data_IF_122276406844
#
_entry.id   IF_122276406844
#
_cell.length_a   1.000
_cell.length_b   1.000
_cell.length_c   1.000
_cell.angle_alpha   90.00
_cell.angle_beta   90.00
_cell.angle_gamma   90.00
#
_symmetry.space_group_name_H-M   'P 1'
#
loop_
_entity.id
_entity.type
_entity.pdbx_description
1 polymer ?
#
# COMPACT_ATOMS: atom_id res chain seq x y z
N UNK A 1 32.29 30.51 -15.78
CA UNK A 1 31.01 30.45 -14.97
C UNK A 1 29.97 30.46 -15.17
N UNK A 2 28.90 29.39 -16.44
CA UNK A 2 27.63 29.88 -17.02
C UNK A 2 26.75 29.81 -16.37
N UNK A 3 25.86 30.27 -15.37
CA UNK A 3 24.67 30.06 -14.54
C UNK A 3 24.04 29.90 -15.32
N UNK A 4 23.20 28.70 -16.34
CA UNK A 4 22.08 28.75 -17.20
C UNK A 4 20.66 28.47 -16.45
N UNK A 5 20.43 29.87 -17.05
CA UNK A 5 19.05 30.44 -16.42
C UNK A 5 17.59 29.85 -17.13
N UNK A 6 17.43 29.02 -15.48
CA UNK A 6 15.85 28.44 -16.09
C UNK A 6 14.47 29.32 -17.06
N UNK A 7 14.36 29.93 -17.94
CA UNK A 7 13.39 30.43 -18.27
C UNK A 7 12.06 29.77 -18.31
N UNK A 8 11.00 29.91 -17.00
CA UNK A 8 9.60 29.61 -17.07
C UNK A 8 8.88 29.96 -18.41
N UNK A 9 8.87 29.65 -19.55
CA UNK A 9 7.87 30.17 -20.57
C UNK A 9 6.44 30.11 -20.41
N UNK A 10 5.43 31.37 -20.32
CA UNK A 10 4.19 30.76 -19.94
C UNK A 10 3.54 30.55 -20.62
N UNK A 11 2.36 29.67 -20.17
CA UNK A 11 1.38 28.21 -20.72
C UNK A 11 0.23 29.08 -21.57
N UNK A 12 0.92 29.02 -23.01
CA UNK A 12 0.14 29.64 -24.47
C UNK A 12 0.49 29.07 -25.39
N UNK A 13 2.03 28.95 -25.67
CA UNK A 13 2.59 28.88 -27.19
C UNK A 13 3.46 27.34 -26.71
N UNK A 14 3.18 26.44 -26.95
CA UNK A 14 3.51 25.00 -27.91
C UNK A 14 2.48 23.67 -27.09
N UNK A 15 1.42 23.59 -27.82
CA UNK A 15 0.90 22.13 -28.07
C UNK A 15 2.36 20.74 -28.70
N UNK A 16 3.06 21.79 -28.99
CA UNK A 16 4.19 20.28 -29.59
C UNK A 16 5.47 20.37 -28.72
N UNK A 17 6.39 21.32 -28.13
CA UNK A 17 7.12 21.32 -27.14
C UNK A 17 7.21 20.86 -26.31
N UNK A 18 5.67 20.96 -25.90
CA UNK A 18 5.15 20.92 -24.04
C UNK A 18 5.13 19.03 -24.25
N UNK A 19 4.40 18.36 -24.99
CA UNK A 19 4.41 17.11 -25.49
C UNK A 19 5.93 16.55 -25.38
N UNK A 20 6.75 17.05 -26.33
CA UNK A 20 8.29 16.87 -26.39
C UNK A 20 8.56 16.31 -25.16
N UNK A 21 8.90 17.41 -24.09
CA UNK A 21 9.11 17.31 -22.76
C UNK A 21 8.37 16.25 -22.02
N UNK A 22 7.52 15.91 -22.22
CA UNK A 22 6.48 15.51 -20.77
C UNK A 22 6.91 14.12 -21.51
N UNK A 23 7.22 13.38 -23.05
CA UNK A 23 7.96 12.22 -23.04
C UNK A 23 9.10 12.02 -22.92
N UNK A 24 10.65 12.84 -23.35
CA UNK A 24 11.26 12.71 -22.61
C UNK A 24 11.62 12.53 -21.21
N UNK A 25 11.02 13.13 -20.01
CA UNK A 25 11.02 12.52 -18.95
C UNK A 25 10.26 11.41 -18.59
N UNK A 26 9.22 10.97 -19.25
CA UNK A 26 8.40 10.04 -18.52
C UNK A 26 9.03 8.52 -18.67
N UNK A 27 10.03 8.33 -19.41
CA UNK A 27 10.94 7.15 -18.87
C UNK A 27 11.70 7.13 -17.83
N UNK A 28 12.50 8.22 -17.29
CA UNK A 28 13.19 8.36 -15.92
C UNK A 28 12.03 8.71 -14.84
N UNK A 29 10.77 8.81 -14.98
CA UNK A 29 10.01 9.30 -13.40
C UNK A 29 9.72 7.90 -13.81
N UNK A 30 9.26 7.15 -14.92
CA UNK A 30 8.72 5.84 -14.72
C UNK A 30 9.59 4.93 -13.58
N UNK A 31 11.19 4.79 -14.16
CA UNK A 31 12.16 4.01 -13.02
C UNK A 31 12.59 4.91 -12.16
N UNK A 32 11.85 6.19 -11.88
CA UNK A 32 11.91 6.48 -10.34
C UNK A 32 11.06 6.00 -9.42
N UNK A 33 9.93 5.67 -10.49
CA UNK A 33 8.71 5.10 -9.47
C UNK A 33 8.94 3.80 -9.22
N UNK A 34 9.43 3.35 -10.20
CA UNK A 34 10.15 1.48 -10.07
C UNK A 34 10.76 1.35 -8.70
N UNK A 35 11.89 2.37 -8.52
CA UNK A 35 12.66 2.66 -7.44
C UNK A 35 12.14 2.91 -6.18
N UNK A 36 11.29 3.21 -6.22
CA UNK A 36 10.62 3.95 -5.06
C UNK A 36 9.79 2.79 -4.49
N UNK A 37 9.00 2.10 -5.13
CA UNK A 37 8.46 0.99 -5.08
C UNK A 37 8.84 -0.35 -4.49
N UNK A 38 10.38 -0.29 -5.36
CA UNK A 38 11.17 -1.81 -4.85
C UNK A 38 11.55 -1.37 -3.35
N UNK A 39 12.05 -0.15 -3.97
CA UNK A 39 13.06 0.12 -1.90
C UNK A 39 12.11 0.72 -1.06
N UNK A 40 10.58 0.66 -1.27
CA UNK A 40 9.89 1.53 -0.03
C UNK A 40 10.47 1.05 1.86
N UNK A 41 10.97 2.21 2.01
CA UNK A 41 11.00 2.28 3.54
C UNK A 41 10.14 1.32 4.45
N UNK A 42 10.53 1.22 5.41
CA UNK A 42 9.64 0.26 6.24
C UNK A 42 8.67 1.24 7.07
N UNK A 43 7.54 1.32 7.21
CA UNK A 43 7.00 2.38 8.05
C UNK A 43 6.87 2.34 9.93
N UNK A 44 6.18 3.07 10.09
CA UNK A 44 6.03 3.08 11.56
C UNK A 44 4.68 2.55 12.08
N UNK A 45 4.73 0.92 11.92
CA UNK A 45 3.76 -0.15 12.12
C UNK A 45 4.75 -1.15 12.94
N UNK A 46 3.57 -2.22 13.36
CA UNK A 46 4.12 -3.34 13.91
C UNK A 46 3.84 -4.21 12.42
N UNK A 47 4.77 -4.92 11.89
CA UNK A 47 5.17 -5.72 11.37
C UNK A 47 5.45 -7.18 11.19
N UNK A 48 5.18 -8.13 9.96
CA UNK A 48 5.92 -9.24 10.06
C UNK A 48 6.03 -9.30 9.17
N UNK A 49 7.93 -9.87 9.38
CA UNK A 49 8.91 -9.66 8.18
C UNK A 49 9.95 -10.61 8.40
N UNK A 50 10.29 -11.32 7.89
CA UNK A 50 11.71 -12.16 7.51
C UNK A 50 12.98 -11.70 8.07
N UNK A 51 13.94 -12.17 9.13
CA UNK A 51 14.72 -12.10 9.41
C UNK A 51 15.75 -12.20 8.98
N UNK A 52 17.49 -11.81 9.14
CA UNK A 52 17.96 -12.12 8.35
C UNK A 52 18.31 -13.47 8.46
N UNK A 53 18.04 -14.46 9.27
CA UNK A 53 18.20 -15.75 9.67
C UNK A 53 17.26 -16.65 8.64
N UNK A 54 15.93 -15.94 8.04
CA UNK A 54 15.17 -16.62 7.40
C UNK A 54 13.82 -16.88 8.65
N UNK A 55 13.99 -16.11 9.68
CA UNK A 55 12.67 -16.40 10.59
C UNK A 55 11.51 -15.38 10.76
N UNK A 56 10.71 -15.90 10.60
CA UNK A 56 9.21 -14.65 10.51
C UNK A 56 9.05 -14.38 11.68
N UNK A 57 9.57 -13.14 11.80
CA UNK A 57 9.10 -12.76 13.30
C UNK A 57 8.28 -10.97 13.53
N UNK A 58 7.59 -11.02 14.78
CA UNK A 58 7.34 -9.66 14.48
C UNK A 58 8.05 -8.75 15.31
N UNK A 59 8.35 -7.20 14.25
CA UNK A 59 8.94 -6.29 14.51
C UNK A 59 8.47 -5.00 14.76
N UNK A 60 8.80 -4.08 15.85
CA UNK A 60 8.41 -3.21 16.00
C UNK A 60 9.32 -1.87 15.90
N UNK A 61 9.42 -1.00 14.55
CA UNK A 61 10.12 0.17 14.11
C UNK A 61 9.97 1.09 15.21
N UNK A 62 11.46 1.18 15.70
CA UNK A 62 11.98 2.82 16.93
C UNK A 62 13.12 3.36 16.36
N UNK A 63 13.85 3.11 15.46
CA UNK A 63 14.40 3.92 14.33
C UNK A 63 14.21 4.64 13.57
N UNK A 64 14.54 5.93 14.41
CA UNK A 64 14.00 7.54 13.86
C UNK A 64 14.75 7.58 12.33
N UNK A 65 15.63 7.18 11.91
CA UNK A 65 16.12 7.32 11.00
C UNK A 65 15.62 6.86 9.62
N UNK A 66 15.21 5.64 9.77
CA UNK A 66 14.00 4.46 9.13
C UNK A 66 12.97 5.72 9.01
N UNK A 67 12.52 6.16 9.94
CA UNK A 67 11.15 6.50 9.75
C UNK A 67 10.81 8.04 9.39
N UNK A 68 12.17 8.67 9.56
CA UNK A 68 12.47 9.84 8.68
C UNK A 68 12.84 9.35 6.98
N UNK A 69 13.26 8.13 6.82
CA UNK A 69 13.42 7.65 5.36
C UNK A 69 11.90 7.30 4.47
N UNK A 70 11.37 6.69 5.54
CA UNK A 70 9.83 6.33 5.04
C UNK A 70 8.94 7.53 4.60
N UNK A 71 9.02 8.78 5.56
CA UNK A 71 8.44 9.64 5.28
C UNK A 71 8.69 10.37 4.28
N UNK A 72 10.15 10.28 3.87
CA UNK A 72 10.63 11.20 2.66
C UNK A 72 10.50 10.58 1.46
N UNK A 73 10.60 8.60 1.72
CA UNK A 73 10.15 8.15 0.22
C UNK A 73 8.66 8.22 -0.52
N UNK A 74 7.35 8.57 0.86
CA UNK A 74 6.62 8.54 0.93
C UNK A 74 5.71 10.25 0.02
N UNK A 75 6.44 10.91 0.55
CA UNK A 75 5.86 12.38 0.02
C UNK A 75 6.32 12.29 -1.33
N UNK A 76 7.77 11.54 -1.77
CA UNK A 76 8.51 11.67 -3.49
C UNK A 76 7.38 10.87 -4.00
N UNK A 77 7.27 9.63 -3.57
CA UNK A 77 6.02 8.37 -4.17
C UNK A 77 4.90 9.22 -4.35
N UNK A 78 4.28 10.26 -3.32
CA UNK A 78 3.04 10.46 -3.87
C UNK A 78 2.94 11.12 -4.97
N UNK A 79 4.44 12.02 -4.91
CA UNK A 79 4.43 13.42 -6.12
C UNK A 79 4.57 12.75 -7.02
N UNK A 80 5.04 11.50 -7.55
CA UNK A 80 5.14 10.82 -8.96
C UNK A 80 3.78 10.26 -8.76
N UNK A 81 3.20 9.74 -8.01
CA UNK A 81 1.47 9.29 -8.30
C UNK A 81 0.76 10.16 -9.02
N UNK A 82 0.61 11.70 -8.48
CA UNK A 82 -0.04 12.75 -9.07
C UNK A 82 0.72 13.06 -10.54
N UNK A 83 2.17 12.95 -10.92
CA UNK A 83 2.41 12.79 -12.22
C UNK A 83 2.33 11.64 -13.37
N UNK A 84 1.72 10.80 -12.51
CA UNK A 84 1.09 9.66 -13.66
C UNK A 84 0.89 8.67 -12.36
N UNK A 85 -0.57 8.42 -12.25
CA UNK A 85 -1.39 8.05 -11.16
C UNK A 85 -1.40 6.45 -12.36
N UNK A 86 -1.72 6.39 -13.30
CA UNK A 86 -1.89 5.01 -13.83
C UNK A 86 -0.54 4.22 -14.26
N UNK A 87 0.56 5.03 -14.50
CA UNK A 87 2.27 4.48 -14.58
C UNK A 87 1.92 3.92 -13.40
N UNK A 88 1.79 4.60 -11.89
CA UNK A 88 1.69 4.03 -10.36
C UNK A 88 1.34 2.98 -10.65
N UNK A 89 0.01 2.72 -10.86
CA UNK A 89 -0.78 1.80 -10.43
C UNK A 89 -0.41 0.57 -11.53
N UNK A 90 -0.04 0.45 -12.61
CA UNK A 90 0.08 -0.51 -13.26
C UNK A 90 1.35 -1.26 -12.70
N UNK A 91 2.67 -0.28 -12.62
CA UNK A 91 3.74 -1.22 -11.85
C UNK A 91 3.25 -1.61 -10.29
N UNK A 92 2.61 -1.27 -9.82
CA UNK A 92 1.91 -1.81 -8.38
C UNK A 92 1.66 -3.06 -8.60
N UNK A 93 0.20 -3.26 -9.21
CA UNK A 93 -0.23 -4.51 -9.74
C UNK A 93 0.42 -5.43 -10.58
N UNK A 94 1.92 -5.52 -11.48
CA UNK A 94 2.10 -5.75 -12.16
C UNK A 94 3.03 -6.59 -11.32
N UNK A 95 3.76 -5.76 -10.10
CA UNK A 95 4.85 -6.46 -9.34
C UNK A 95 3.55 -7.48 -8.39
N UNK A 96 2.42 -7.24 -7.52
CA UNK A 96 1.66 -8.12 -7.07
C UNK A 96 0.82 -9.14 -8.15
N UNK A 97 0.89 -9.10 -9.48
CA UNK A 97 0.64 -10.44 -9.98
C UNK A 97 1.75 -11.41 -10.01
N UNK A 98 3.28 -10.53 -10.62
CA UNK A 98 4.35 -11.38 -10.22
C UNK A 98 4.66 -12.61 -9.20
N UNK A 99 4.03 -11.85 -8.02
CA UNK A 99 3.91 -12.58 -7.00
C UNK A 99 2.97 -13.67 -7.02
N UNK A 100 1.80 -13.26 -6.82
CA UNK A 100 0.86 -14.36 -7.51
C UNK A 100 0.79 -15.70 -8.37
N UNK A 101 1.86 -15.30 -9.25
CA UNK A 101 1.82 -16.24 -10.40
C UNK A 101 3.55 -16.97 -10.23
N UNK A 102 4.17 -16.63 -9.14
CA UNK A 102 5.26 -17.35 -8.73
C UNK A 102 6.76 -17.09 -9.80
N UNK A 103 6.56 -16.04 -10.71
CA UNK A 103 7.48 -14.93 -11.30
C UNK A 103 8.69 -14.21 -10.08
N UNK A 104 8.57 -13.70 -9.44
CA UNK A 104 9.15 -12.90 -8.00
C UNK A 104 8.09 -13.26 -6.94
N UNK A 105 9.04 -14.50 -6.38
CA UNK A 105 8.84 -14.61 -4.83
C UNK A 105 9.34 -14.73 -3.70
N UNK A 106 9.19 -13.76 -3.52
CA UNK A 106 9.76 -13.02 -2.22
C UNK A 106 9.19 -12.49 -1.02
N UNK A 107 9.47 -12.60 0.27
CA UNK A 107 8.58 -12.08 1.45
C UNK A 107 9.22 -10.40 1.44
N UNK A 108 10.45 -10.34 1.50
CA UNK A 108 10.55 -8.84 1.15
C UNK A 108 10.11 -8.62 0.12
N UNK A 109 9.90 -8.54 -1.07
CA UNK A 109 9.37 -8.30 -2.05
C UNK A 109 7.79 -7.47 -1.94
N UNK A 110 6.97 -8.53 -1.50
CA UNK A 110 5.48 -8.20 -1.09
C UNK A 110 5.84 -7.62 -0.15
N UNK A 111 6.23 -7.34 0.75
CA UNK A 111 6.98 -6.59 2.25
C UNK A 111 6.60 -4.84 1.17
N UNK A 112 7.64 -4.67 0.74
CA UNK A 112 8.13 -3.81 -0.16
C UNK A 112 6.85 -2.95 -0.82
N UNK A 113 6.60 -3.81 -1.73
CA UNK A 113 5.15 -3.74 -2.14
C UNK A 113 4.04 -3.08 -1.65
N UNK A 114 3.93 -3.85 -0.48
CA UNK A 114 2.43 -3.21 -0.13
C UNK A 114 2.93 -1.79 1.27
N UNK A 115 4.06 -2.22 1.74
CA UNK A 115 4.11 -0.80 2.60
C UNK A 115 4.46 0.89 0.97
N UNK A 116 4.96 0.05 -0.08
CA UNK A 116 4.29 1.21 -0.77
C UNK A 116 3.37 1.63 -1.41
N UNK A 117 1.67 0.53 -1.50
CA UNK A 117 0.83 0.98 -1.59
C UNK A 117 0.14 1.33 -0.72
N UNK A 118 0.56 1.04 0.22
CA UNK A 118 -0.15 1.91 2.06
C UNK A 118 0.08 3.12 1.84
N UNK A 119 1.56 3.90 1.34
CA UNK A 119 2.11 5.03 1.37
C UNK A 119 1.41 5.71 0.60
N UNK A 120 0.47 5.52 -0.52
CA UNK A 120 0.33 6.38 -1.46
C UNK A 120 -1.17 6.72 -0.98
N UNK A 121 -1.72 6.10 0.00
CA UNK A 121 -3.02 6.56 0.20
C UNK A 121 -3.95 7.91 0.29
N UNK A 122 -4.48 8.13 -0.49
CA UNK A 122 -5.57 9.77 -1.04
C UNK A 122 -4.56 10.55 -1.77
N UNK A 123 -3.40 10.12 -2.62
CA UNK A 123 -2.88 10.47 -3.85
C UNK A 123 -3.57 10.43 -4.97
N UNK A 124 -4.59 9.53 -4.88
CA UNK A 124 -5.66 9.35 -6.43
C UNK A 124 -6.93 9.56 -6.27
N UNK A 125 -7.57 9.72 -7.02
CA UNK A 125 -9.29 10.50 -7.51
C UNK A 125 -9.54 9.17 -6.72
N UNK A 126 -10.67 9.11 -6.17
CA UNK A 126 -11.42 8.35 -5.17
C UNK A 126 -11.88 6.79 -6.01
N UNK A 127 -12.64 7.32 -7.14
CA UNK A 127 -13.22 6.22 -8.00
C UNK A 127 -11.50 5.28 -8.83
N UNK A 128 -10.12 6.17 -8.86
CA UNK A 128 -8.88 5.76 -9.71
C UNK A 128 -8.97 4.77 -8.25
N UNK A 129 -8.64 5.07 -6.47
CA UNK A 129 -8.33 4.54 -5.40
C UNK A 129 -9.10 3.03 -5.15
N UNK A 130 -10.34 3.15 -5.31
CA UNK A 130 -11.42 2.26 -5.46
C UNK A 130 -11.14 0.98 -6.44
N UNK A 131 -11.03 1.29 -7.47
CA UNK A 131 -10.49 0.14 -9.01
C UNK A 131 -9.08 -0.08 -8.45
N UNK A 132 -8.18 0.23 -8.21
CA UNK A 132 -7.04 0.05 -7.50
C UNK A 132 -6.71 -0.74 -6.70
N UNK A 133 -7.79 -0.56 -5.06
CA UNK A 133 -7.81 -1.63 -3.75
C UNK A 133 -8.46 -2.52 -4.03
N UNK A 134 -9.37 -2.15 -5.11
CA UNK A 134 -10.11 -3.66 -5.70
C UNK A 134 -9.88 -4.65 -5.57
N UNK A 135 -8.52 -4.18 -6.73
CA UNK A 135 -7.88 -5.59 -7.27
C UNK A 135 -6.62 -5.60 -6.53
N UNK A 136 -6.22 -4.96 -5.82
CA UNK A 136 -5.05 -5.31 -5.23
C UNK A 136 -5.43 -5.82 -3.93
N UNK A 137 -6.44 -5.89 -3.18
CA UNK A 137 -7.03 -6.71 -1.91
C UNK A 137 -7.53 -8.40 -2.04
N UNK A 138 -7.78 -8.47 -3.77
CA UNK A 138 -8.19 -9.44 -4.20
C UNK A 138 -7.05 -10.05 -4.25
N UNK A 139 -6.04 -9.71 -5.10
CA UNK A 139 -4.80 -10.82 -5.56
C UNK A 139 -3.87 -10.76 -4.26
N UNK A 140 -4.35 -9.75 -3.01
CA UNK A 140 -3.38 -9.88 -1.86
C UNK A 140 -4.20 -11.80 -1.01
N UNK A 141 -5.55 -11.44 -1.54
CA UNK A 141 -6.59 -12.48 -0.68
C UNK A 141 -6.03 -13.94 -1.12
N UNK A 142 -6.40 -13.95 -2.39
CA UNK A 142 -6.03 -15.11 -3.27
C UNK A 142 -4.79 -15.25 -2.98
N UNK A 143 -3.74 -14.56 -2.90
CA UNK A 143 -1.96 -15.09 -2.52
C UNK A 143 -2.69 -15.63 -0.99
N UNK A 144 -3.06 -14.94 0.11
CA UNK A 144 -3.02 -16.10 0.82
C UNK A 144 -3.75 -17.28 1.30
N UNK A 145 -4.72 -17.57 0.12
CA UNK A 145 -5.54 -18.67 0.02
C UNK A 145 -4.61 -19.83 -0.71
N UNK A 146 -3.86 -19.49 -1.58
CA UNK A 146 -2.80 -20.30 -2.27
C UNK A 146 -1.53 -20.59 -1.90
N UNK A 147 -1.04 -20.34 -0.68
CA UNK A 147 -0.01 -20.17 0.27
C UNK A 147 -0.32 -20.63 1.16
N UNK A 148 0.78 -21.75 1.71
CA UNK A 148 0.70 -22.85 2.31
C UNK A 148 1.71 -22.34 3.59
N UNK A 149 1.83 -22.88 4.79
CA UNK A 149 2.47 -22.83 6.20
C UNK A 149 1.96 -21.67 6.85
N UNK A 150 2.20 -21.35 8.29
CA UNK A 150 1.56 -20.56 8.87
C UNK A 150 1.94 -19.16 9.27
N UNK A 151 3.70 -19.77 9.02
CA UNK A 151 4.58 -18.22 8.99
C UNK A 151 4.41 -17.82 7.67
N UNK A 152 4.48 -18.00 6.56
CA UNK A 152 3.86 -17.71 5.33
C UNK A 152 2.68 -16.90 5.18
N UNK A 153 1.54 -17.36 5.61
CA UNK A 153 0.58 -16.84 5.82
C UNK A 153 0.53 -15.46 6.56
N UNK A 154 0.81 -15.70 7.56
CA UNK A 154 1.17 -14.46 8.72
C UNK A 154 1.78 -13.49 8.09
N UNK A 155 2.96 -13.52 7.18
CA UNK A 155 3.20 -12.38 6.61
C UNK A 155 2.32 -12.16 5.36
N UNK A 156 1.79 -12.80 4.50
CA UNK A 156 0.48 -11.77 3.78
C UNK A 156 -0.28 -11.48 4.48
N UNK A 157 -1.06 -12.02 5.69
CA UNK A 157 -2.16 -11.61 6.75
C UNK A 157 -1.75 -10.06 7.27
N UNK A 158 -0.46 -9.86 7.52
CA UNK A 158 -0.23 -9.13 7.88
C UNK A 158 0.36 -7.58 6.91
N UNK A 159 0.50 -8.10 5.64
CA UNK A 159 0.39 -7.10 4.51
C UNK A 159 -1.04 -6.74 4.28
N UNK A 160 -1.95 -7.38 4.18
CA UNK A 160 -3.40 -7.15 4.08
C UNK A 160 -3.75 -6.46 5.24
N UNK A 161 -3.25 -6.64 6.36
CA UNK A 161 -4.07 -5.54 7.55
C UNK A 161 -3.49 -4.24 7.41
N UNK A 162 -1.96 -4.13 7.04
CA UNK A 162 -1.17 -2.80 6.76
C UNK A 162 -2.29 -2.01 5.81
N UNK A 163 -2.13 -2.52 4.43
CA UNK A 163 -2.99 -1.86 3.39
C UNK A 163 -4.57 -1.35 4.04
N UNK A 164 -4.93 -2.80 4.27
CA UNK A 164 -6.71 -1.87 4.61
C UNK A 164 -6.31 -0.81 5.55
N UNK A 165 -5.31 -1.04 6.55
CA UNK A 165 -5.29 0.06 7.57
C UNK A 165 -5.07 1.61 6.96
N UNK A 166 -4.40 2.14 6.04
CA UNK A 166 -3.96 3.34 5.29
C UNK A 166 -4.78 3.40 4.74
N UNK A 167 -5.95 2.98 4.37
CA UNK A 167 -6.86 3.65 3.32
C UNK A 167 -8.22 3.60 3.81
N UNK A 168 -8.64 4.20 4.84
CA UNK A 168 -9.97 4.31 5.69
C UNK A 168 -10.85 4.68 5.17
N UNK A 169 -10.67 5.81 4.29
CA UNK A 169 -11.35 6.56 3.35
C UNK A 169 -12.41 5.02 2.36
N UNK A 170 -11.51 4.57 1.82
CA UNK A 170 -12.00 3.47 0.64
C UNK A 170 -13.00 2.39 1.84
N UNK A 171 -12.73 2.45 2.78
CA UNK A 171 -13.13 1.23 3.82
C UNK A 171 -14.60 2.12 4.51
N UNK A 172 -14.51 3.92 4.61
CA UNK A 172 -16.03 4.38 5.00
C UNK A 172 -16.86 4.20 3.76
N UNK A 173 -16.31 4.24 2.59
CA UNK A 173 -17.06 4.43 1.14
C UNK A 173 -17.85 2.99 0.68
N UNK A 174 -17.54 1.98 1.77
CA UNK A 174 -17.41 0.35 0.90
C UNK A 174 -17.92 -0.67 2.44
N UNK A 175 -18.94 -0.47 2.92
CA UNK A 175 -19.67 -0.80 3.90
C UNK A 175 -19.43 -2.45 3.78
N UNK A 176 -20.09 -3.00 2.77
CA UNK A 176 -19.74 -4.48 2.72
C UNK A 176 -18.65 -4.94 2.32
N UNK A 177 -17.63 -4.12 1.84
CA UNK A 177 -16.33 -4.66 2.01
C UNK A 177 -15.36 -4.06 3.59
N UNK A 178 -16.28 -3.16 4.33
CA UNK A 178 -15.99 -3.11 5.67
C UNK A 178 -15.59 -4.19 6.45
N UNK A 179 -17.65 -4.64 6.84
CA UNK A 179 -17.73 -6.15 7.13
C UNK A 179 -16.90 -6.96 6.91
N UNK A 180 -16.70 -7.43 5.22
CA UNK A 180 -15.81 -8.40 5.09
C UNK A 180 -14.16 -8.35 5.74
N UNK A 181 -13.69 -7.18 5.42
CA UNK A 181 -12.50 -7.11 6.54
C UNK A 181 -12.53 -7.08 8.24
N UNK A 182 -13.43 -6.54 8.52
CA UNK A 182 -13.50 -6.73 10.09
C UNK A 182 -14.05 -8.53 10.61
N UNK A 183 -14.58 -9.22 9.61
CA UNK A 183 -14.58 -10.68 9.83
C UNK A 183 -13.59 -11.34 9.82
N UNK A 184 -12.39 -10.98 9.01
CA UNK A 184 -11.16 -11.14 8.71
C UNK A 184 -10.40 -10.76 9.65
N UNK A 185 -10.37 -9.66 10.07
CA UNK A 185 -9.24 -9.19 11.58
C UNK A 185 -10.04 -10.06 12.61
N UNK A 186 -10.97 -10.49 12.33
CA UNK A 186 -11.73 -11.74 13.81
C UNK A 186 -11.13 -13.14 13.60
N UNK A 187 -10.46 -13.64 12.44
CA UNK A 187 -10.37 -14.91 11.81
C UNK A 187 -8.93 -14.60 12.45
N UNK A 188 -8.35 -13.53 12.32
CA UNK A 188 -7.05 -13.34 12.49
C UNK A 188 -6.81 -13.35 14.13
N UNK A 189 -7.59 -12.73 14.07
CA UNK A 189 -7.55 -12.51 16.11
C UNK A 189 -7.61 -14.14 17.08
N UNK A 190 -7.80 -15.45 16.05
CA UNK A 190 -7.92 -16.56 16.66
C UNK A 190 -6.88 -17.63 15.65
N UNK A 191 -6.33 -16.93 15.20
CA UNK A 191 -4.95 -17.77 14.31
C UNK A 191 -4.16 -17.49 15.63
N UNK A 192 -2.93 -18.68 15.17
CA UNK A 192 -2.51 -19.56 16.44
C UNK A 192 -0.80 -18.41 16.33
N UNK A 193 -0.26 -17.71 15.14
CA UNK A 193 0.48 -16.75 15.23
C UNK A 193 0.58 -15.53 15.81
N UNK A 194 0.93 -15.52 17.36
CA UNK A 194 0.82 -14.31 18.30
C UNK A 194 1.46 -12.59 17.33
N UNK A 195 2.02 -12.49 16.55
CA UNK A 195 2.60 -11.51 15.75
C UNK A 195 0.85 -11.13 14.64
N UNK A 196 0.16 -12.21 14.87
CA UNK A 196 -1.02 -11.95 13.52
C UNK A 196 -2.34 -11.30 14.63
N UNK A 197 -2.30 -12.00 15.59
CA UNK A 197 -3.63 -11.90 16.45
C UNK A 197 -2.92 -10.28 17.31
N UNK A 198 -1.81 -9.81 17.33
CA UNK A 198 -1.60 -8.33 17.89
C UNK A 198 -2.28 -7.48 17.06
N UNK A 199 -1.30 -8.01 15.54
CA UNK A 199 -1.47 -6.92 14.53
C UNK A 199 -3.34 -6.64 14.08
N UNK A 200 -3.98 -7.98 14.29
CA UNK A 200 -5.24 -7.74 13.85
C UNK A 200 -6.12 -7.00 14.56
N UNK A 201 -5.69 -7.18 16.36
CA UNK A 201 -6.57 -5.96 17.46
C UNK A 201 -6.00 -4.62 17.07
N UNK A 202 -4.81 -4.41 16.81
CA UNK A 202 -4.65 -3.26 16.65
C UNK A 202 -4.75 -2.36 15.40
N UNK A 203 -5.10 -3.43 14.26
CA UNK A 203 -5.65 -2.95 12.83
C UNK A 203 -7.60 -2.65 13.55
N UNK A 204 -8.02 -3.55 13.91
CA UNK A 204 -9.25 -3.50 13.98
C UNK A 204 -9.23 -2.06 15.25
N UNK A 205 -8.89 -2.18 16.04
CA UNK A 205 -8.76 -0.67 16.73
C UNK A 205 -8.45 0.75 16.26
N UNK A 206 -7.52 1.07 15.20
CA UNK A 206 -7.47 1.66 13.72
C UNK A 206 -8.42 2.12 12.89
N UNK A 207 -9.06 1.16 12.46
CA UNK A 207 -10.28 1.00 11.17
C UNK A 207 -11.41 1.32 12.50
N UNK A 208 -11.73 1.19 13.16
CA UNK A 208 -12.82 1.45 14.81
C UNK A 208 -12.74 3.15 14.92
N UNK A 209 -11.77 3.44 14.86
CA UNK A 209 -11.46 5.08 15.37
C UNK A 209 -11.50 5.60 14.12
N UNK A 210 -11.46 5.36 13.16
CA UNK A 210 -11.18 5.99 11.87
C UNK A 210 -12.47 5.69 10.88
N UNK A 211 -13.00 4.86 11.46
CA UNK A 211 -14.43 4.24 10.85
C UNK A 211 -15.96 4.32 11.05
N UNK A 212 -15.83 4.95 12.38
CA UNK A 212 -16.77 4.67 14.03
C UNK A 212 -17.89 4.88 13.02
N UNK A 213 -18.09 5.86 12.96
CA UNK A 213 -19.85 6.30 12.45
C UNK A 213 -20.23 5.21 11.52
N UNK A 214 -19.77 4.49 11.01
CA UNK A 214 -20.23 3.53 9.89
C UNK A 214 -20.60 2.11 10.75
N UNK A 215 -19.87 1.56 12.13
CA UNK A 215 -19.97 0.71 12.81
C UNK A 215 -21.18 0.77 13.62
N UNK A 216 -21.32 2.34 13.89
CA UNK A 216 -23.00 2.25 14.69
C UNK A 216 -23.94 2.25 13.35
N UNK A 217 -23.91 2.71 12.38
CA UNK A 217 -24.94 2.66 11.56
C UNK A 217 -25.34 0.95 11.08
N UNK A 218 -23.86 -0.16 11.08
CA UNK A 218 -24.39 -1.36 10.56
C UNK A 218 -24.77 -1.72 12.08
N UNK A 219 -24.83 -1.59 13.75
CA UNK A 219 -25.12 -2.25 14.61
C UNK A 219 -26.64 -1.96 14.51
N UNK A 220 -27.13 -0.72 14.31
CA UNK A 220 -28.92 -0.20 13.92
C UNK A 220 -29.56 -1.35 12.82
N UNK A 221 -28.67 -1.58 11.58
CA UNK A 221 -29.59 -2.10 10.17
C UNK A 221 -29.73 -3.71 10.65
N UNK A 222 -28.87 -4.15 11.95
CA UNK A 222 -29.48 -5.57 12.10
C UNK A 222 -29.98 -5.77 12.90
N UNK A 223 -30.84 -4.63 12.88
CA UNK A 223 -32.10 -4.69 14.16
C UNK A 223 -33.82 -4.57 13.76
N UNK A 224 -33.06 -4.52 12.31
CA UNK A 224 -34.80 -4.00 11.11
C UNK A 224 -34.48 -5.68 10.28
#
# INVERSE_FOLDING_TARGET
GGMAEFSFAPAGAANGAGANRRMLYSGSMSQLRMLMVSRMAKPEEVLIVEDENGNIVRETLKDNDVLVQYKIMRETLIYLAHLDHKDTETQMLDKLANQLNGKEYSWNVLNTLCWAIGSISGSMAEDQENRFLVTAIRDLLNLCEITRGKDHKAVIASNIMYVVGQYPRFLRLHWKFLKTVVNKLFEFMHETHPGVQDMACDTFLKISIKCKRKFVIMQVGEHE
#
